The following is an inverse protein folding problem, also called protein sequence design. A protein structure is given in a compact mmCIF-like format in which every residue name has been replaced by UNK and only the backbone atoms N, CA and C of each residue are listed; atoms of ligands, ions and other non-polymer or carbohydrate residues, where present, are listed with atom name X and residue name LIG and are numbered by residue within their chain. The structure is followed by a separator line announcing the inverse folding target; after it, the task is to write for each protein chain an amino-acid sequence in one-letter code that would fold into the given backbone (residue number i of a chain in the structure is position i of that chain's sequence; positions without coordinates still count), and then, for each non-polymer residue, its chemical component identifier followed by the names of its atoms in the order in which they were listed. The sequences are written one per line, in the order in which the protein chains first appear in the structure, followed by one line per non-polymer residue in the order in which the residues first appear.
data_IF_587918502011
#
_entry.id   IF_587918502011
#
_cell.length_a   1.000
_cell.length_b   1.000
_cell.length_c   1.000
_cell.angle_alpha   90.00
_cell.angle_beta   90.00
_cell.angle_gamma   90.00
#
_symmetry.space_group_name_H-M   'P 1'
#
loop_
_entity.id
_entity.type
_entity.pdbx_description
1 polymer ?
#
# COMPACT_ATOMS: atom_id res chain seq x y z
N UNK A 1 -8.10 -3.25 -6.18
CA UNK A 1 -7.23 -3.52 -4.45
C UNK A 1 -6.95 -4.98 -4.71
N UNK A 2 -5.52 -5.07 -5.27
CA UNK A 2 -4.34 -6.38 -4.88
C UNK A 2 -3.83 -6.06 -3.19
N UNK A 3 -2.79 -7.21 -2.99
CA UNK A 3 -2.50 -6.69 -1.28
C UNK A 3 -1.55 -5.97 -1.15
N UNK A 4 -0.79 -5.22 -2.55
CA UNK A 4 0.09 -3.85 -2.35
C UNK A 4 -0.49 -2.99 -2.11
N UNK A 5 -1.82 -2.62 -2.92
CA UNK A 5 -2.69 -1.52 -2.60
C UNK A 5 -3.57 -1.41 -1.53
N UNK A 6 -3.78 -2.56 -0.60
CA UNK A 6 -4.03 -2.90 0.52
C UNK A 6 -3.08 -2.50 1.85
N UNK A 7 -2.09 -2.56 1.34
CA UNK A 7 -0.71 -2.35 2.26
C UNK A 7 -0.80 -0.33 1.62
N UNK A 8 -0.53 -0.13 1.09
CA UNK A 8 -0.32 1.37 1.21
C UNK A 8 -1.54 1.61 1.79
N UNK A 9 -2.91 1.67 1.70
CA UNK A 9 -3.98 2.15 2.22
C UNK A 9 -4.04 2.18 3.66
N UNK A 10 -3.37 1.00 4.46
CA UNK A 10 -3.27 0.82 5.72
C UNK A 10 -2.02 1.69 5.89
N UNK A 11 -1.24 1.85 5.26
CA UNK A 11 -0.16 3.32 5.55
C UNK A 11 -0.71 4.33 5.42
N UNK A 12 -1.35 4.38 4.72
CA UNK A 12 -1.93 6.07 4.22
C UNK A 12 -2.89 6.16 5.06
N UNK A 13 -3.50 5.26 5.64
CA UNK A 13 -4.76 5.75 6.90
C UNK A 13 -4.55 5.75 8.31
N UNK A 14 -3.86 5.06 8.39
CA UNK A 14 -3.07 4.81 9.91
C UNK A 14 -1.80 5.67 10.36
N UNK A 15 -1.29 6.13 9.14
CA UNK A 15 0.04 6.39 9.54
C UNK A 15 0.22 7.72 8.90
N UNK A 16 0.63 7.96 7.33
CA UNK A 16 0.62 9.37 6.74
C UNK A 16 -0.34 10.08 7.25
N UNK A 17 -1.79 9.84 7.12
CA UNK A 17 -2.71 10.94 7.31
C UNK A 17 -2.95 11.59 8.50
N UNK A 18 -2.05 10.62 9.92
CA UNK A 18 -1.99 11.11 10.77
C UNK A 18 -0.99 12.08 11.38
N UNK A 19 -0.02 12.63 10.10
CA UNK A 19 0.89 13.04 10.53
C UNK A 19 1.04 14.70 10.09
N UNK A 20 1.54 15.93 10.52
CA UNK A 20 2.00 16.65 9.74
C UNK A 20 3.76 16.37 9.40
N UNK A 21 3.52 16.79 7.89
CA UNK A 21 4.99 16.67 7.12
C UNK A 21 5.42 17.92 6.55
N UNK A 22 6.20 18.27 7.18
CA UNK A 22 7.11 19.99 6.61
C UNK A 22 7.74 20.14 5.72
N UNK A 23 7.91 18.56 4.94
CA UNK A 23 9.06 18.04 3.59
C UNK A 23 8.63 17.04 3.36
N UNK A 24 9.04 16.84 1.82
CA UNK A 24 9.26 15.51 1.34
C UNK A 24 10.14 14.64 2.24
N UNK A 25 11.12 14.82 1.99
CA UNK A 25 12.64 14.57 3.44
C UNK A 25 11.94 13.88 4.53
N UNK A 26 10.83 14.75 5.00
CA UNK A 26 10.68 14.61 6.47
C UNK A 26 9.25 12.73 6.10
N UNK A 27 8.85 13.09 4.96
CA UNK A 27 7.55 12.23 5.04
C UNK A 27 8.57 10.92 4.20
N UNK A 28 9.23 11.11 3.79
CA UNK A 28 10.34 9.63 3.50
C UNK A 28 10.93 8.84 4.86
N UNK A 29 11.70 9.47 5.54
CA UNK A 29 11.93 9.61 6.81
C UNK A 29 10.68 8.67 7.65
N UNK A 30 10.09 9.32 7.54
CA UNK A 30 8.64 8.69 8.39
C UNK A 30 8.14 7.55 7.83
N UNK A 31 8.00 7.50 6.42
CA UNK A 31 7.60 6.35 5.56
C UNK A 31 8.84 4.61 6.08
N UNK A 32 10.03 5.30 6.31
CA UNK A 32 10.92 4.55 6.67
C UNK A 32 10.60 3.71 7.79
N UNK A 33 10.70 4.53 8.62
CA UNK A 33 10.37 4.66 10.39
C UNK A 33 8.91 3.58 10.25
N UNK A 34 8.26 3.96 9.79
CA UNK A 34 6.60 3.06 9.57
C UNK A 34 7.02 1.40 9.13
N UNK A 35 8.51 1.79 7.87
CA UNK A 35 8.28 -0.09 7.32
C UNK A 35 9.43 -0.43 8.45
N UNK A 36 10.17 -0.03 9.12
CA UNK A 36 11.36 -0.85 9.82
C UNK A 36 10.23 -1.18 11.40
N UNK A 37 9.68 0.15 11.75
CA UNK A 37 8.67 -0.78 12.98
C UNK A 37 7.71 -2.02 12.53
N UNK A 38 6.59 -1.63 11.22
CA UNK A 38 6.11 -2.98 10.93
C UNK A 38 6.75 -3.91 10.64
N UNK A 39 8.18 -3.98 10.02
CA UNK A 39 8.85 -5.41 9.85
C UNK A 39 9.45 -5.90 10.82
N UNK A 40 9.57 -5.44 12.30
CA UNK A 40 9.83 -6.46 13.44
C UNK A 40 8.71 -6.87 13.57
N UNK A 41 7.29 -6.58 13.66
CA UNK A 41 6.54 -7.96 13.66
C UNK A 41 5.44 -7.39 12.31
N UNK A 42 5.41 -8.24 11.38
CA UNK A 42 4.69 -8.00 10.30
C UNK A 42 3.27 -9.05 10.77
N UNK A 43 2.49 -7.88 9.92
CA UNK A 43 1.01 -8.54 10.04
C UNK A 43 0.33 -8.39 8.63
N UNK A 44 1.14 -10.23 8.35
CA UNK A 44 0.57 -10.80 6.85
C UNK A 44 -0.64 -10.62 6.45
N UNK A 45 -0.80 -9.78 4.76
CA UNK A 45 -2.06 -10.04 4.39
C UNK A 45 -2.43 -11.14 3.93
N UNK A 46 -3.31 -12.08 4.36
CA UNK A 46 -3.59 -13.44 3.27
C UNK A 46 -4.25 -13.02 2.59
N UNK A 47 -4.07 -13.73 1.06
CA UNK A 47 -4.82 -14.06 -0.11
C UNK A 47 -5.77 -14.73 -0.47
N UNK A 48 -6.55 -14.20 -0.63
CA UNK A 48 -7.88 -14.96 -0.36
C UNK A 48 -8.50 -14.95 -2.04
N UNK A 49 -7.75 -14.24 -3.09
CA UNK A 49 -8.68 -14.24 -4.07
C UNK A 49 -7.85 -15.74 -5.05
N UNK A 50 -8.39 -16.18 -5.84
CA UNK A 50 -7.68 -16.60 -7.17
C UNK A 50 -6.65 -15.90 -7.71
N UNK A 51 -5.92 -15.96 -8.41
CA UNK A 51 -5.06 -15.52 -9.49
C UNK A 51 -5.64 -15.43 -10.43
N UNK A 52 -6.69 -15.83 -11.12
CA UNK A 52 -7.60 -15.29 -12.28
C UNK A 52 -8.22 -13.86 -11.73
N UNK A 53 -8.40 -13.97 -10.59
CA UNK A 53 -9.22 -12.54 -10.09
C UNK A 53 -8.36 -11.45 -10.05
N UNK A 54 -7.07 -11.72 -9.67
CA UNK A 54 -5.96 -10.51 -9.81
C UNK A 54 -5.60 -10.21 -11.56
N UNK A 55 -5.22 -11.14 -12.26
CA UNK A 55 -5.03 -10.88 -13.28
C UNK A 55 -6.59 -10.04 -14.37
N UNK A 56 -7.84 -10.46 -14.41
CA UNK A 56 -9.00 -9.64 -14.39
C UNK A 56 -9.03 -8.56 -14.09
N UNK A 57 -8.75 -8.13 -12.72
CA UNK A 57 -8.39 -6.92 -12.09
C UNK A 57 -7.65 -5.56 -12.72
N UNK A 58 -6.52 -6.19 -12.95
CA UNK A 58 -4.86 -5.77 -13.37
C UNK A 58 -5.62 -5.24 -15.06
N UNK A 59 -5.94 -6.16 -15.88
CA UNK A 59 -6.35 -5.83 -17.27
C UNK A 59 -7.48 -5.32 -17.08
N UNK A 60 -8.73 -4.82 -15.97
CA UNK A 60 -9.82 -3.76 -16.16
C UNK A 60 -9.04 -2.60 -16.01
N UNK A 61 -8.01 -2.25 -15.32
CA UNK A 61 -7.49 -1.31 -14.61
C UNK A 61 -6.47 -0.75 -15.26
N UNK A 62 -5.68 -1.50 -16.43
CA UNK A 62 -4.83 -1.18 -17.50
C UNK A 62 -6.01 -0.51 -18.63
N UNK A 63 -7.02 -1.02 -19.28
CA UNK A 63 -7.98 -1.09 -20.46
C UNK A 63 -8.60 0.73 -19.71
N UNK A 64 -8.76 0.79 -18.57
CA UNK A 64 -9.31 2.17 -17.91
C UNK A 64 -8.24 3.27 -17.88
N UNK A 65 -7.10 2.89 -17.81
CA UNK A 65 -6.19 3.64 -18.03
C UNK A 65 -5.72 3.97 -20.05
N UNK A 66 -6.02 3.68 -20.69
CA UNK A 66 -6.24 3.73 -22.00
C UNK A 66 -4.80 3.03 -22.31
N UNK A 67 -4.49 1.95 -21.68
CA UNK A 67 -3.44 0.91 -21.84
C UNK A 67 -3.76 -0.43 -22.98
#
# INVERSE_FOLDING_TARGET
MNLVERFFSTLSEKWIKRQAHVSVKDLEASIEYYLETYNQNPKPFRWHKKADEILGSVARAAKALGK
#
